data_IF_366505867188
#
_entry.id   IF_366505867188
#
_cell.length_a   1.000
_cell.length_b   1.000
_cell.length_c   1.000
_cell.angle_alpha   90.00
_cell.angle_beta   90.00
_cell.angle_gamma   90.00
#
_symmetry.space_group_name_H-M   'P 1'
#
loop_
_entity.id
_entity.type
_entity.pdbx_description
1 polymer ?
#
# COMPACT_ATOMS: atom_id res chain seq x y z
N UNK A 1 1.75 11.66 -7.09
CA UNK A 1 2.68 11.46 -6.17
C UNK A 1 4.14 11.22 -6.35
N UNK A 2 5.27 11.79 -6.05
CA UNK A 2 6.68 11.75 -6.08
C UNK A 2 7.37 11.92 -5.24
N UNK A 3 8.44 11.08 -4.88
CA UNK A 3 9.09 10.39 -3.82
C UNK A 3 10.27 11.84 -3.42
N UNK A 4 10.44 12.30 -2.36
CA UNK A 4 11.07 13.61 -1.84
C UNK A 4 12.82 12.66 -2.26
N UNK A 5 13.55 13.93 -2.52
CA UNK A 5 15.16 13.35 -2.71
C UNK A 5 16.12 13.09 -1.81
N UNK A 6 15.28 14.06 -0.28
CA UNK A 6 16.09 13.67 1.22
C UNK A 6 15.78 12.69 1.48
N UNK A 7 14.50 11.62 1.49
CA UNK A 7 14.58 10.34 2.04
C UNK A 7 15.25 9.21 0.96
N UNK A 8 15.42 9.53 -0.36
CA UNK A 8 16.08 8.58 -1.14
C UNK A 8 17.57 8.93 -0.79
N UNK A 9 17.89 10.04 -0.82
CA UNK A 9 19.48 10.15 -0.05
C UNK A 9 19.91 9.48 1.13
N UNK A 10 19.15 9.59 2.14
CA UNK A 10 19.87 9.31 3.02
C UNK A 10 19.18 7.54 3.15
N UNK A 11 18.31 6.67 2.45
CA UNK A 11 18.27 5.58 2.23
C UNK A 11 18.98 5.10 1.67
N UNK A 12 19.41 5.92 0.69
CA UNK A 12 21.03 5.41 0.04
C UNK A 12 22.12 5.37 0.81
N UNK A 13 22.16 6.21 2.00
CA UNK A 13 23.43 6.43 2.42
C UNK A 13 23.13 5.24 3.59
N UNK A 14 22.42 4.73 3.99
CA UNK A 14 21.95 3.65 4.79
C UNK A 14 22.07 2.49 4.18
N UNK A 15 21.28 1.81 2.53
CA UNK A 15 21.56 0.84 2.37
C UNK A 15 23.36 0.50 2.02
N UNK A 16 24.39 1.40 2.18
CA UNK A 16 26.14 1.48 1.48
C UNK A 16 26.35 1.29 3.01
N UNK A 17 26.44 1.78 4.16
CA UNK A 17 26.65 1.62 5.23
C UNK A 17 26.27 -0.31 6.06
N UNK A 18 25.13 -0.35 5.46
CA UNK A 18 24.86 -1.95 5.81
C UNK A 18 25.92 -2.84 5.09
N UNK A 19 24.88 -2.56 3.96
CA UNK A 19 26.20 -3.42 3.04
C UNK A 19 27.51 -3.46 3.31
N UNK A 20 27.99 -2.37 3.18
CA UNK A 20 29.76 -2.79 4.12
C UNK A 20 30.38 -3.32 5.19
N UNK A 21 29.28 -3.27 5.95
CA UNK A 21 29.38 -3.67 7.38
C UNK A 21 29.16 -5.15 7.05
N UNK A 22 28.07 -5.73 6.77
CA UNK A 22 27.09 -6.89 7.10
C UNK A 22 27.05 -7.52 5.98
N UNK A 23 27.54 -7.69 4.76
CA UNK A 23 26.80 -8.04 3.14
C UNK A 23 28.30 -8.65 2.39
N UNK A 24 28.35 -9.74 2.25
CA UNK A 24 29.23 -10.24 1.25
C UNK A 24 29.02 -9.69 0.16
N UNK A 25 27.88 -9.11 -0.36
CA UNK A 25 27.90 -8.46 -1.83
C UNK A 25 28.60 -7.19 -1.52
N UNK A 26 29.62 -6.46 -0.49
CA UNK A 26 30.17 -5.45 -0.82
C UNK A 26 31.65 -6.08 -0.61
N UNK A 27 32.00 -7.03 -0.79
CA UNK A 27 33.01 -7.83 -1.02
C UNK A 27 33.93 -7.57 -2.21
N UNK A 28 35.07 -7.53 -2.84
CA UNK A 28 36.23 -7.26 -3.09
C UNK A 28 35.88 -8.53 -4.90
N UNK A 29 34.32 -8.47 -5.35
CA UNK A 29 33.88 -9.73 -6.04
C UNK A 29 33.30 -9.16 -7.52
N UNK A 30 32.77 -9.47 -8.30
CA UNK A 30 32.47 -8.94 -9.57
C UNK A 30 31.03 -10.08 -9.41
N UNK A 31 29.75 -9.13 -9.63
CA UNK A 31 28.57 -9.56 -9.16
C UNK A 31 27.25 -8.63 -10.01
N UNK A 32 26.39 -9.26 -10.42
CA UNK A 32 25.47 -8.75 -11.18
C UNK A 32 24.33 -7.47 -10.06
N UNK A 33 24.75 -7.95 -8.81
CA UNK A 33 24.06 -6.76 -7.82
C UNK A 33 25.07 -5.05 -8.09
N UNK A 34 26.60 -5.86 -8.40
CA UNK A 34 27.39 -3.95 -8.70
C UNK A 34 27.54 -3.97 -10.10
N UNK A 35 26.39 -4.47 -11.00
CA UNK A 35 26.56 -3.60 -12.05
C UNK A 35 28.03 -4.78 -13.06
N UNK A 36 28.30 -6.15 -12.29
CA UNK A 36 29.24 -6.80 -12.72
C UNK A 36 30.77 -6.07 -12.73
N UNK A 37 30.80 -5.23 -11.58
CA UNK A 37 31.76 -4.21 -10.97
C UNK A 37 32.63 -4.59 -9.92
N UNK A 38 33.93 -4.93 -9.37
CA UNK A 38 34.81 -5.65 -8.15
C UNK A 38 34.16 -4.29 -6.81
N UNK A 39 33.90 -2.88 -7.29
CA UNK A 39 34.08 -1.87 -6.58
C UNK A 39 32.51 -1.44 -7.01
N UNK A 40 31.65 -1.85 -7.68
CA UNK A 40 30.54 -1.67 -7.93
C UNK A 40 29.62 -0.73 -6.40
N UNK A 41 28.60 0.01 -6.61
CA UNK A 41 27.46 0.19 -5.32
C UNK A 41 26.70 -0.61 -5.30
N UNK A 42 25.84 -1.22 -4.64
CA UNK A 42 25.25 -2.44 -3.99
C UNK A 42 23.80 -1.97 -4.22
N UNK A 43 22.64 -2.40 -4.71
CA UNK A 43 21.30 -1.89 -5.03
C UNK A 43 20.43 -3.12 -4.39
N UNK A 44 20.82 -3.59 -3.99
CA UNK A 44 19.79 -4.51 -2.95
C UNK A 44 19.10 -4.09 -1.74
N UNK A 45 18.00 -4.46 -0.89
CA UNK A 45 17.70 -4.04 -0.01
C UNK A 45 18.61 -5.04 0.98
N UNK A 46 19.00 -3.99 2.31
CA UNK A 46 19.70 -4.45 3.35
C UNK A 46 18.90 -5.06 4.27
N UNK A 47 19.57 -6.34 4.50
CA UNK A 47 18.98 -7.81 5.90
C UNK A 47 17.97 -8.62 4.98
N UNK A 48 16.73 -9.13 5.63
CA UNK A 48 16.04 -10.07 5.52
C UNK A 48 15.24 -9.49 4.78
N UNK A 49 14.34 -10.40 4.11
CA UNK A 49 13.12 -10.62 3.31
C UNK A 49 11.51 -10.33 4.67
N UNK A 50 12.31 -10.80 5.31
CA UNK A 50 11.27 -10.74 6.35
C UNK A 50 11.32 -9.05 6.54
N UNK A 51 12.36 -8.41 6.97
CA UNK A 51 12.61 -7.25 7.05
C UNK A 51 12.03 -6.32 5.96
N UNK A 52 12.09 -6.51 4.89
CA UNK A 52 11.33 -6.14 3.77
C UNK A 52 10.14 -5.97 4.07
N UNK A 53 9.19 -7.22 3.92
CA UNK A 53 8.30 -7.38 4.32
C UNK A 53 7.36 -6.31 5.38
N UNK A 54 8.00 -6.39 6.54
CA UNK A 54 7.68 -5.69 7.74
C UNK A 54 7.68 -3.96 7.43
N UNK A 55 8.83 -3.79 6.64
CA UNK A 55 9.06 -2.40 6.67
C UNK A 55 7.35 -1.83 5.73
N UNK A 56 7.44 -2.55 4.23
CA UNK A 56 6.86 -2.65 3.28
C UNK A 56 4.92 -2.51 3.51
N UNK A 57 4.94 -3.38 4.82
CA UNK A 57 3.78 -3.03 5.29
C UNK A 57 2.46 -1.98 5.86
N UNK A 58 3.37 -1.16 6.04
CA UNK A 58 2.75 0.23 6.75
C UNK A 58 3.81 1.58 5.48
N UNK A 59 2.87 1.88 4.62
CA UNK A 59 3.60 2.95 3.46
C UNK A 59 4.13 4.30 4.54
N UNK A 60 5.35 4.92 4.58
CA UNK A 60 5.80 5.89 5.24
C UNK A 60 5.20 7.23 4.55
N UNK A 61 4.04 7.47 4.11
CA UNK A 61 3.18 8.67 3.47
C UNK A 61 4.24 10.38 3.59
N UNK A 62 4.85 10.37 4.41
CA UNK A 62 5.94 11.88 4.84
C UNK A 62 6.73 11.19 4.01
N UNK A 63 7.55 10.09 3.19
CA UNK A 63 8.99 10.41 2.58
C UNK A 63 7.90 11.03 1.22
N UNK A 64 6.57 10.92 0.65
CA UNK A 64 6.24 11.52 -0.18
C UNK A 64 5.83 12.92 -0.79
N UNK A 65 5.89 13.72 -1.76
CA UNK A 65 4.93 14.62 -1.96
C UNK A 65 4.16 14.34 -2.28
N UNK A 66 2.61 14.32 -2.28
CA UNK A 66 1.32 13.88 -2.24
C UNK A 66 0.38 14.99 -2.67
N UNK A 67 0.69 14.91 -3.96
CA UNK A 67 -0.64 15.42 -5.33
C UNK A 67 -1.94 15.35 -5.20
N UNK A 68 -3.13 15.83 -5.10
CA UNK A 68 -4.35 15.56 -5.64
C UNK A 68 -4.59 15.49 -7.26
N UNK A 69 -5.12 14.15 -7.85
CA UNK A 69 -5.29 14.12 -8.84
C UNK A 69 -6.20 15.08 -9.95
N UNK A 70 -7.35 15.51 -9.16
CA UNK A 70 -7.85 16.20 -9.66
C UNK A 70 -7.68 17.97 -9.00
N UNK A 71 -8.26 19.11 -9.05
CA UNK A 71 -7.97 20.21 -8.82
C UNK A 71 -9.26 20.42 -7.27
N UNK A 72 -10.28 19.68 -7.33
CA UNK A 72 -10.96 19.60 -6.52
C UNK A 72 -10.65 18.32 -5.75
N UNK A 73 -9.96 18.11 -4.39
CA UNK A 73 -9.58 17.61 -3.39
C UNK A 73 -10.90 16.58 -2.91
N UNK A 74 -12.02 16.68 -3.00
CA UNK A 74 -12.90 15.85 -2.35
C UNK A 74 -13.58 15.37 -3.40
N UNK A 75 -13.25 15.20 -4.62
CA UNK A 75 -13.33 14.73 -6.32
C UNK A 75 -13.83 13.00 -5.32
N UNK A 76 -12.80 12.13 -4.61
CA UNK A 76 -13.01 10.77 -3.79
C UNK A 76 -14.39 10.31 -3.80
N UNK A 77 -15.08 11.54 -3.21
CA UNK A 77 -16.47 11.48 -2.70
C UNK A 77 -17.24 11.02 -3.76
N UNK A 78 -16.87 11.17 -4.95
CA UNK A 78 -18.24 11.07 -5.83
C UNK A 78 -19.36 11.56 -6.22
N UNK A 79 -20.85 10.97 -6.06
CA UNK A 79 -21.74 11.40 -5.98
C UNK A 79 -22.16 11.44 -4.71
N UNK A 80 -21.51 11.15 -3.72
CA UNK A 80 -22.11 11.61 -1.97
C UNK A 80 -22.92 10.40 -1.52
N UNK A 81 -23.18 9.01 -2.58
CA UNK A 81 -23.83 7.98 -1.79
C UNK A 81 -22.86 6.14 -2.00
N UNK A 82 -23.41 5.90 -0.53
CA UNK A 82 -22.87 4.65 -0.79
C UNK A 82 -23.49 3.38 -1.47
N UNK A 83 -22.72 2.09 -1.39
CA UNK A 83 -23.20 1.26 -2.28
C UNK A 83 -24.90 0.85 -1.88
N UNK A 84 -24.81 1.01 -0.58
CA UNK A 84 -25.79 0.32 -0.08
C UNK A 84 -27.03 1.25 0.00
N UNK A 85 -27.05 2.78 -0.26
CA UNK A 85 -28.21 3.15 -0.63
C UNK A 85 -28.18 3.16 -1.84
N UNK A 86 -27.60 2.44 -3.05
CA UNK A 86 -27.86 2.45 -4.36
C UNK A 86 -28.48 1.04 -4.78
N UNK A 87 -28.40 0.15 -3.79
CA UNK A 87 -28.57 -1.23 -3.98
C UNK A 87 -30.19 -1.26 -2.78
N UNK A 88 -30.51 0.11 -2.20
CA UNK A 88 -32.00 0.04 -1.19
C UNK A 88 -33.08 0.53 -2.29
N UNK A 89 -32.05 0.80 -3.23
CA UNK A 89 -33.58 1.79 -4.37
C UNK A 89 -33.62 1.03 -5.66
N UNK A 90 -32.85 0.10 -5.84
CA UNK A 90 -33.22 -1.20 -6.52
C UNK A 90 -33.66 -2.08 -6.02
N UNK A 91 -34.45 -2.18 -4.56
CA UNK A 91 -35.46 -2.65 -4.06
C UNK A 91 -34.14 -4.01 -3.36
N UNK A 92 -33.13 -3.92 -3.00
CA UNK A 92 -32.50 -5.06 -1.69
C UNK A 92 -32.49 -4.57 -0.95
N UNK A 93 -32.63 -5.67 0.17
CA UNK A 93 -33.55 -5.19 1.70
C UNK A 93 -31.66 -5.06 2.21
N UNK A 94 -31.72 -4.35 2.57
CA UNK A 94 -30.15 -3.97 3.23
C UNK A 94 -30.44 -3.33 4.28
N UNK A 95 -29.30 -2.98 5.30
CA UNK A 95 -29.00 -2.52 6.47
C UNK A 95 -28.58 -1.67 6.37
N UNK A 96 -29.37 -0.41 6.87
CA UNK A 96 -28.41 1.00 7.05
C UNK A 96 -28.20 1.49 8.67
N UNK A 97 -27.55 0.66 9.07
CA UNK A 97 -27.06 0.75 10.56
C UNK A 97 -26.37 -0.69 10.80
N UNK A 98 -25.37 -1.13 10.22
CA UNK A 98 -24.50 -2.23 9.95
C UNK A 98 -23.57 -1.65 11.48
N UNK A 99 -23.56 -0.77 11.63
CA UNK A 99 -22.53 -0.83 13.00
C UNK A 99 -23.02 -0.50 14.34
N UNK A 100 -25.10 -0.85 14.11
CA UNK A 100 -25.35 -0.94 15.70
C UNK A 100 -25.97 -2.67 15.85
N UNK A 101 -24.94 -3.46 16.71
CA UNK A 101 -25.05 -4.91 16.87
C UNK A 101 -25.03 -5.35 18.43
N UNK A 102 -25.36 -6.61 18.15
CA UNK A 102 -25.62 -6.62 19.88
C UNK A 102 -24.00 -7.70 20.52
N UNK A 103 -23.45 -7.66 19.40
CA UNK A 103 -21.81 -8.37 19.69
C UNK A 103 -21.05 -7.63 18.48
N UNK A 104 -19.90 -7.58 19.46
CA UNK A 104 -18.32 -7.16 19.11
C UNK A 104 -18.04 -8.15 18.20
N UNK A 105 -18.25 -7.91 17.19
CA UNK A 105 -18.29 -8.54 15.63
C UNK A 105 -17.74 -7.38 14.45
N UNK A 106 -16.47 -7.47 13.40
CA UNK A 106 -16.00 -6.69 12.41
C UNK A 106 -17.09 -6.59 11.83
N UNK A 107 -17.76 -5.10 11.28
CA UNK A 107 -18.71 -5.17 10.81
C UNK A 107 -17.87 -3.73 9.23
N UNK A 108 -18.11 -3.76 8.24
CA UNK A 108 -18.08 -3.00 7.08
C UNK A 108 -19.33 -2.25 6.85
N UNK A 109 -19.79 -0.76 6.18
CA UNK A 109 -20.68 -0.75 5.70
C UNK A 109 -20.93 -1.41 4.01
N UNK A 110 -19.95 -1.64 3.13
CA UNK A 110 -20.68 -2.71 2.53
C UNK A 110 -20.41 -4.16 2.59
N UNK A 111 -20.61 -4.64 3.79
CA UNK A 111 -20.36 -5.92 4.46
C UNK A 111 -21.28 -7.28 3.10
N UNK A 112 -20.46 -8.24 2.79
CA UNK A 112 -21.66 -8.86 2.17
C UNK A 112 -22.64 -9.73 3.07
N UNK A 113 -22.70 -9.36 4.11
CA UNK A 113 -23.68 -10.25 5.25
C UNK A 113 -24.52 -9.15 5.32
N UNK A 114 -24.55 -7.80 4.93
CA UNK A 114 -25.55 -6.97 5.21
C UNK A 114 -26.00 -6.72 3.85
N UNK A 115 -25.36 -6.93 2.34
CA UNK A 115 -25.54 -7.22 1.21
C UNK A 115 -26.25 -8.35 0.67
N UNK A 116 -27.21 -8.89 1.56
CA UNK A 116 -27.65 -9.93 1.43
C UNK A 116 -27.50 -10.74 -0.32
N UNK A 117 -26.43 -11.52 0.55
CA UNK A 117 -26.10 -12.40 -0.94
C UNK A 117 -26.27 -12.13 -2.28
N UNK A 118 -25.91 -10.84 -2.80
CA UNK A 118 -26.13 -10.65 -4.43
C UNK A 118 -24.45 -10.64 -4.86
N UNK A 119 -23.56 -10.30 -4.69
CA UNK A 119 -22.05 -10.34 -4.80
C UNK A 119 -21.82 -11.57 -5.48
N UNK A 120 -22.27 -12.09 -6.19
CA UNK A 120 -21.62 -12.70 -7.02
C UNK A 120 -21.82 -12.52 -8.77
N UNK A 121 -21.65 -11.03 -9.25
CA UNK A 121 -21.31 -10.74 -10.67
C UNK A 121 -20.08 -10.85 -10.68
N UNK A 122 -19.10 -11.45 -11.52
CA UNK A 122 -17.84 -10.89 -11.75
C UNK A 122 -18.22 -9.55 -12.95
N UNK A 123 -17.64 -8.50 -12.75
CA UNK A 123 -16.78 -7.54 -13.18
C UNK A 123 -16.03 -7.97 -14.33
N UNK A 124 -16.62 -8.63 -15.36
CA UNK A 124 -15.45 -8.40 -16.35
C UNK A 124 -15.01 -6.99 -16.86
N UNK A 125 -13.60 -7.25 -17.11
CA UNK A 125 -13.35 -6.31 -17.95
C UNK A 125 -13.57 -6.37 -19.59
#
# INVERSE_FOLDING_TARGET
MEVKQLPTTHWNEHLDNWHMKYSVWAGNCHSWYKANKSNGRVYIWPGSMLHLLKTMKTPRFEDFDITYKNDNMWDFLGNGRTQIEELAEDGVDVDFAPFIWDQDVSWAIDDPHTLGAVVSREHKL
#
